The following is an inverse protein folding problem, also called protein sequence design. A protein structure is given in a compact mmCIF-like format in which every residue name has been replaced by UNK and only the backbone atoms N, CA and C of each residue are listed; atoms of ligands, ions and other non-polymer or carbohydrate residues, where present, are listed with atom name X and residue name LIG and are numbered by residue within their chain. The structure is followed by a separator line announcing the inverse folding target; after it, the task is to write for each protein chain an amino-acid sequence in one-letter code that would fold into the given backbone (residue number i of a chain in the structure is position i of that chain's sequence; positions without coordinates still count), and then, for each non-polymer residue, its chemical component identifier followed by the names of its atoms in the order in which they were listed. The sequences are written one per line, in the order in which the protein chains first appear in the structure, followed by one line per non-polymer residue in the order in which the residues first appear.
data_IF_100753478077
#
_entry.id   IF_100753478077
#
_cell.length_a   1.000
_cell.length_b   1.000
_cell.length_c   1.000
_cell.angle_alpha   90.00
_cell.angle_beta   90.00
_cell.angle_gamma   90.00
#
_symmetry.space_group_name_H-M   'P 1'
#
loop_
_entity.id
_entity.type
_entity.pdbx_description
1 polymer ?
#
# COMPACT_ATOMS: atom_id res chain seq x y z
N UNK A 1 12.46 -13.01 -4.78
CA UNK A 1 12.47 -11.34 -3.61
C UNK A 1 11.46 -10.82 -3.88
N UNK A 2 10.44 -9.79 -2.81
CA UNK A 2 9.46 -9.28 -2.90
C UNK A 2 9.38 -8.12 -3.74
N UNK A 3 8.51 -7.46 -4.50
CA UNK A 3 8.67 -6.41 -4.84
C UNK A 3 8.89 -5.25 -4.25
N UNK A 4 8.19 -4.68 -3.33
CA UNK A 4 8.05 -4.04 -2.23
C UNK A 4 9.92 -4.08 -1.38
N UNK A 5 10.29 -5.35 -0.93
CA UNK A 5 12.02 -5.26 -0.35
C UNK A 5 12.61 -4.60 -1.72
N UNK A 6 12.66 -4.67 -3.09
CA UNK A 6 13.42 -4.28 -4.14
C UNK A 6 13.29 -2.69 -4.05
N UNK A 7 12.20 -1.89 -4.31
CA UNK A 7 11.96 -0.80 -4.64
C UNK A 7 12.61 -0.11 -3.32
N UNK A 8 12.28 -0.26 -2.26
CA UNK A 8 11.97 0.65 -0.66
C UNK A 8 13.28 0.31 -0.32
N UNK A 9 13.87 -0.64 -0.30
CA UNK A 9 15.43 -0.87 0.14
C UNK A 9 16.77 -0.73 -0.24
N UNK A 10 16.41 -1.44 -1.76
CA UNK A 10 17.53 -1.02 -2.73
C UNK A 10 17.33 -0.05 -3.83
N UNK A 11 16.50 0.47 -4.33
CA UNK A 11 16.42 1.77 -5.84
C UNK A 11 15.97 3.00 -4.88
N UNK A 12 15.41 2.73 -3.65
CA UNK A 12 14.94 4.02 -3.07
C UNK A 12 15.78 4.66 -2.09
N UNK A 13 16.11 3.57 -1.24
CA UNK A 13 17.31 4.00 -0.77
C UNK A 13 18.94 4.23 -0.93
N UNK A 14 19.51 3.75 -2.23
CA UNK A 14 20.36 3.98 -2.26
C UNK A 14 21.63 3.08 -1.91
N UNK A 15 20.75 1.45 -1.35
CA UNK A 15 22.12 1.15 -0.52
C UNK A 15 22.99 0.17 -1.28
N UNK A 16 24.06 0.22 -1.42
CA UNK A 16 24.77 -0.62 -2.04
C UNK A 16 25.68 -1.37 -1.07
N UNK A 17 26.41 -2.49 -1.30
CA UNK A 17 27.30 -3.23 -0.79
C UNK A 17 28.41 -3.79 -1.15
N UNK A 18 29.38 -3.60 -0.18
CA UNK A 18 30.88 -3.70 -0.74
C UNK A 18 31.28 -5.31 -1.04
N UNK A 19 30.40 -6.07 -0.41
CA UNK A 19 30.71 -7.95 -0.82
C UNK A 19 29.33 -8.22 -0.71
N UNK A 20 29.55 -9.51 -0.83
CA UNK A 20 28.43 -10.94 -0.80
C UNK A 20 28.03 -11.05 0.64
N UNK A 21 29.43 -11.05 1.48
CA UNK A 21 28.79 -11.36 2.70
C UNK A 21 27.84 -10.45 4.04
N UNK A 22 28.55 -9.29 3.39
CA UNK A 22 27.26 -8.08 3.74
C UNK A 22 26.09 -7.95 3.15
N UNK A 23 26.26 -8.30 1.91
CA UNK A 23 24.96 -7.67 1.55
C UNK A 23 24.22 -9.30 2.10
N UNK A 24 24.33 -10.14 2.42
CA UNK A 24 23.66 -11.54 2.62
C UNK A 24 22.93 -11.01 4.40
N UNK A 25 23.99 -10.75 4.72
CA UNK A 25 23.87 -9.83 6.58
C UNK A 25 22.47 -9.20 6.70
N UNK A 26 22.77 -7.71 5.67
CA UNK A 26 22.03 -6.91 5.43
C UNK A 26 20.26 -7.44 5.17
N UNK A 27 20.22 -8.12 3.70
CA UNK A 27 19.11 -8.45 3.35
C UNK A 27 18.34 -9.42 4.15
N UNK A 28 19.31 -10.40 5.30
CA UNK A 28 18.51 -11.18 6.05
C UNK A 28 17.81 -10.49 7.07
N UNK A 29 18.11 -9.17 7.29
CA UNK A 29 17.69 -8.17 8.38
C UNK A 29 16.43 -7.67 7.75
N UNK A 30 16.63 -7.43 6.57
CA UNK A 30 15.55 -6.52 5.72
C UNK A 30 14.35 -7.69 5.88
N UNK A 31 14.37 -8.90 5.29
CA UNK A 31 13.61 -10.10 4.99
C UNK A 31 12.80 -9.89 6.73
N UNK A 32 13.37 -10.45 7.18
CA UNK A 32 12.80 -10.31 9.23
C UNK A 32 11.94 -9.32 9.32
N UNK A 33 12.54 -8.36 9.20
CA UNK A 33 11.65 -6.97 9.76
C UNK A 33 10.37 -7.07 8.81
N UNK A 34 10.39 -7.10 7.34
CA UNK A 34 9.42 -7.53 7.04
C UNK A 34 8.24 -8.28 7.02
N UNK A 35 8.48 -9.80 7.34
CA UNK A 35 7.95 -10.77 8.14
C UNK A 35 7.63 -10.40 9.31
N UNK A 36 8.27 -9.90 10.43
CA UNK A 36 7.85 -9.79 11.52
C UNK A 36 7.26 -8.81 12.30
N UNK A 37 7.75 -7.40 11.58
CA UNK A 37 7.23 -6.42 12.48
C UNK A 37 6.86 -5.40 11.54
N UNK A 38 6.90 -5.25 10.08
CA UNK A 38 5.90 -4.49 9.28
C UNK A 38 4.43 -4.56 9.03
N UNK A 39 3.86 -4.10 9.49
CA UNK A 39 2.12 -4.63 9.38
C UNK A 39 1.68 -3.89 8.01
N UNK A 40 1.03 -4.90 7.28
CA UNK A 40 0.42 -4.73 6.16
C UNK A 40 -0.81 -4.51 5.66
N UNK A 41 -1.03 -3.39 5.06
CA UNK A 41 -2.78 -3.13 4.53
C UNK A 41 -3.71 -4.05 3.86
N UNK A 42 -2.25 -4.91 3.50
CA UNK A 42 -3.37 -6.19 2.19
C UNK A 42 -3.33 -7.42 3.48
N UNK A 43 -3.19 -7.02 4.58
CA UNK A 43 -3.26 -8.45 5.23
C UNK A 43 -3.76 -7.80 6.81
N UNK A 44 -4.95 -6.73 6.22
CA UNK A 44 -5.63 -6.20 7.97
C UNK A 44 -4.39 -5.42 8.72
N UNK A 45 -3.89 -4.87 8.67
CA UNK A 45 -2.09 -4.73 9.22
C UNK A 45 -1.65 -5.77 9.88
N UNK A 46 -1.63 -6.48 10.12
CA UNK A 46 -0.90 -7.89 10.33
C UNK A 46 0.12 -7.57 9.64
N UNK A 47 1.52 -8.59 10.44
CA UNK A 47 2.71 -8.82 10.08
C UNK A 47 2.13 -10.18 9.06
N UNK A 48 3.21 -10.50 7.90
CA UNK A 48 3.08 -11.84 7.45
C UNK A 48 3.23 -13.28 8.07
N UNK A 49 3.89 -12.83 9.12
CA UNK A 49 4.24 -13.83 10.25
C UNK A 49 2.86 -14.05 10.78
N UNK A 50 2.75 -13.35 11.28
CA UNK A 50 1.04 -13.18 12.43
C UNK A 50 -0.19 -13.65 11.08
N UNK A 51 -0.07 -13.25 9.81
CA UNK A 51 -1.08 -13.23 8.76
C UNK A 51 -1.25 -15.02 8.49
N UNK A 52 -0.25 -15.65 8.32
CA UNK A 52 0.22 -17.06 8.01
C UNK A 52 -0.50 -17.79 9.15
N UNK A 53 -0.71 -17.59 10.26
CA UNK A 53 -1.27 -18.48 11.34
C UNK A 53 -2.87 -18.38 11.18
N UNK A 54 -3.16 -17.06 10.74
CA UNK A 54 -4.74 -16.88 10.46
C UNK A 54 -5.37 -18.07 10.00
N UNK A 55 -6.30 -18.12 10.67
CA UNK A 55 -7.46 -19.33 9.66
C UNK A 55 -8.55 -18.81 9.40
N UNK A 56 -8.62 -17.58 8.48
CA UNK A 56 -9.65 -16.41 8.55
C UNK A 56 -9.15 -15.53 7.54
N UNK A 57 -10.48 -15.78 6.49
CA UNK A 57 -10.02 -14.37 5.34
C UNK A 57 -9.73 -13.32 6.27
N UNK A 58 -8.66 -12.18 5.62
CA UNK A 58 -8.19 -10.78 6.15
C UNK A 58 -8.74 -10.53 4.65
N UNK A 59 -9.39 -9.11 5.52
CA UNK A 59 -10.31 -8.19 4.78
C UNK A 59 -8.67 -6.53 4.38
N UNK A 60 -8.72 -6.55 2.83
CA UNK A 60 -7.75 -5.97 2.81
C UNK A 60 -8.19 -4.44 3.31
N UNK A 61 -6.97 -2.93 3.56
CA UNK A 61 -7.23 -1.91 4.51
C UNK A 61 -7.03 -0.97 4.11
N UNK A 62 -6.52 -1.06 2.27
CA UNK A 62 -6.45 0.15 1.03
C UNK A 62 -7.34 0.32 0.92
N UNK A 63 -7.78 1.57 0.87
CA UNK A 63 -8.87 2.86 0.43
C UNK A 63 -9.28 2.99 -1.28
N UNK A 64 -9.62 2.60 -2.01
CA UNK A 64 -9.52 2.75 -3.64
C UNK A 64 -10.41 4.00 -4.22
N UNK A 65 -9.40 5.24 -4.30
CA UNK A 65 -9.88 6.73 -4.33
C UNK A 65 -10.25 6.48 -5.85
N UNK A 66 -11.53 5.83 -6.37
CA UNK A 66 -11.90 5.86 -7.90
C UNK A 66 -12.13 7.88 -7.66
N UNK A 67 -11.95 8.54 -8.48
CA UNK A 67 -13.22 9.91 -8.41
C UNK A 67 -14.16 9.55 -9.43
N UNK A 68 -15.63 9.68 -8.52
CA UNK A 68 -16.69 9.45 -9.11
C UNK A 68 -17.18 10.39 -10.06
N UNK A 69 -16.85 10.29 -11.06
CA UNK A 69 -17.29 11.64 -11.78
C UNK A 69 -18.48 11.53 -12.41
N UNK A 70 -19.42 10.50 -12.31
CA UNK A 70 -20.51 10.82 -12.55
C UNK A 70 -21.29 11.21 -11.55
N UNK A 71 -20.53 11.08 -10.03
CA UNK A 71 -21.58 11.95 -8.96
C UNK A 71 -20.92 13.30 -9.41
N UNK A 72 -19.71 13.57 -9.70
CA UNK A 72 -19.28 15.03 -9.45
C UNK A 72 -20.16 15.92 -11.05
N UNK A 73 -20.05 14.91 -11.91
CA UNK A 73 -21.10 15.98 -13.02
C UNK A 73 -22.61 15.66 -12.57
N UNK A 74 -23.30 14.71 -11.74
CA UNK A 74 -24.49 15.03 -11.52
C UNK A 74 -24.88 16.18 -10.24
N UNK A 75 -23.57 16.64 -9.30
CA UNK A 75 -23.76 17.60 -8.69
C UNK A 75 -23.69 19.16 -9.14
N UNK A 76 -23.20 19.11 -10.06
CA UNK A 76 -22.22 20.48 -11.21
C UNK A 76 -23.53 20.49 -12.03
N UNK A 77 -24.50 19.96 -12.70
CA UNK A 77 -26.07 19.70 -13.22
C UNK A 77 -27.00 20.44 -12.83
N UNK A 78 -26.45 19.68 -11.30
CA UNK A 78 -27.83 20.31 -10.50
C UNK A 78 -27.81 21.84 -9.90
N UNK A 79 -26.66 21.96 -9.91
CA UNK A 79 -25.71 23.73 -9.12
C UNK A 79 -26.56 24.66 -10.35
N UNK A 80 -26.25 24.45 -11.76
CA UNK A 80 -26.38 24.88 -12.99
C UNK A 80 -28.05 24.94 -13.18
N UNK A 81 -28.37 24.17 -12.95
CA UNK A 81 -29.96 24.48 -12.93
C UNK A 81 -31.23 24.80 -11.77
N UNK A 82 -30.22 25.31 -10.30
CA UNK A 82 -30.91 26.17 -10.00
C UNK A 82 -30.80 27.94 -9.88
N UNK A 83 -29.60 27.72 -10.58
CA UNK A 83 -29.11 29.08 -10.78
C UNK A 83 -30.32 29.49 -12.28
N UNK A 84 -31.05 29.00 -12.94
CA UNK A 84 -31.37 29.37 -14.18
C UNK A 84 -33.13 29.43 -13.72
N UNK A 85 -33.50 28.80 -12.70
CA UNK A 85 -34.76 29.23 -12.03
C UNK A 85 -34.70 30.09 -11.30
N UNK A 86 -34.46 30.69 -11.04
CA UNK A 86 -34.11 32.37 -9.93
C UNK A 86 -34.48 33.48 -10.84
N UNK A 87 -34.90 33.44 -11.84
CA UNK A 87 -35.17 34.90 -12.12
C UNK A 87 -36.53 35.35 -12.47
#
# INVERSE_FOLDING_TARGET
MNKTIKEEFTEEKQISFGNYKESKRVISQIIKFYNDERPHRSLEMFTPSVAYKINRELKRKWKFYYKNYSKINKILIQSNLEDVYNY
#
